data_IF_473143297848
#
_entry.id   IF_473143297848
#
_cell.length_a   1.000
_cell.length_b   1.000
_cell.length_c   1.000
_cell.angle_alpha   90.00
_cell.angle_beta   90.00
_cell.angle_gamma   90.00
#
_symmetry.space_group_name_H-M   'P 1'
#
loop_
_entity.id
_entity.type
_entity.pdbx_description
1 polymer ?
#
# COMPACT_ATOMS: atom_id res chain seq x y z
N UNK A 1 -24.00 -19.18 17.67
CA UNK A 1 -25.26 -19.66 18.70
C UNK A 1 -25.70 -21.14 18.73
N UNK A 2 -27.02 -21.44 19.28
CA UNK A 2 -27.04 -22.27 19.48
C UNK A 2 -28.62 -22.50 18.64
N UNK A 3 -29.51 -23.68 18.25
CA UNK A 3 -29.90 -24.03 17.49
C UNK A 3 -32.03 -23.63 17.42
N UNK A 4 -31.81 -22.00 18.36
CA UNK A 4 -32.92 -21.58 18.86
C UNK A 4 -32.63 -20.27 18.90
N UNK A 5 -31.55 -19.48 18.18
CA UNK A 5 -31.03 -17.93 18.46
C UNK A 5 -31.27 -17.26 19.96
N UNK A 6 -31.08 -18.23 20.93
CA UNK A 6 -30.54 -18.05 22.65
C UNK A 6 -29.40 -17.67 22.35
N UNK A 7 -28.90 -16.84 23.05
CA UNK A 7 -26.91 -16.39 23.68
C UNK A 7 -26.95 -18.25 24.49
N UNK A 8 -25.87 -18.86 23.65
CA UNK A 8 -25.22 -19.91 24.86
C UNK A 8 -24.44 -19.41 25.84
N UNK A 9 -25.04 -20.02 27.27
CA UNK A 9 -24.14 -19.71 28.19
C UNK A 9 -22.94 -20.47 28.02
N UNK A 10 -22.10 -20.07 28.36
CA UNK A 10 -20.94 -21.39 28.44
C UNK A 10 -20.15 -21.64 27.02
N UNK A 11 -20.77 -20.87 26.10
CA UNK A 11 -19.99 -21.43 24.62
C UNK A 11 -18.52 -21.48 25.06
N UNK A 12 -17.98 -22.20 24.44
CA UNK A 12 -16.22 -22.74 24.28
C UNK A 12 -16.14 -21.75 22.87
N UNK A 13 -15.75 -20.35 22.94
CA UNK A 13 -15.17 -19.62 21.66
C UNK A 13 -13.53 -19.94 22.07
N UNK A 14 -13.31 -20.32 20.46
CA UNK A 14 -11.87 -20.50 20.15
C UNK A 14 -11.67 -18.88 19.48
N UNK A 15 -10.06 -18.78 19.51
CA UNK A 15 -9.65 -17.82 19.06
C UNK A 15 -8.35 -18.38 18.28
N UNK A 16 -8.36 -18.35 16.86
CA UNK A 16 -7.20 -18.69 15.97
C UNK A 16 -6.48 -17.50 15.89
N UNK A 17 -5.06 -17.43 16.38
CA UNK A 17 -3.92 -16.57 15.59
C UNK A 17 -3.86 -17.15 13.96
N UNK A 18 -4.95 -16.36 13.51
CA UNK A 18 -4.53 -16.36 11.71
C UNK A 18 -3.47 -16.62 11.11
N UNK A 19 -2.53 -15.51 11.39
CA UNK A 19 -1.30 -15.54 11.20
C UNK A 19 -0.35 -14.58 11.96
N UNK A 20 0.66 -15.49 12.37
CA UNK A 20 2.10 -14.95 12.96
C UNK A 20 2.68 -14.17 11.79
N UNK A 21 3.31 -12.62 12.68
CA UNK A 21 4.28 -11.73 12.07
C UNK A 21 3.35 -11.45 10.42
N UNK A 22 2.40 -11.15 10.31
CA UNK A 22 1.22 -10.04 9.06
C UNK A 22 2.24 -8.85 9.20
N UNK A 23 3.08 -8.75 7.84
CA UNK A 23 3.72 -7.74 7.52
C UNK A 23 2.62 -5.93 7.93
N UNK A 24 2.84 -5.27 9.00
CA UNK A 24 2.26 -4.57 9.30
C UNK A 24 3.18 -2.78 9.09
N UNK A 25 3.13 -1.77 8.52
CA UNK A 25 3.95 -1.15 7.66
C UNK A 25 3.06 0.23 7.99
N UNK A 26 4.07 1.70 7.76
CA UNK A 26 3.43 3.07 7.35
C UNK A 26 4.15 3.60 6.74
N UNK A 27 3.81 4.66 5.53
CA UNK A 27 4.64 5.72 5.01
C UNK A 27 5.19 6.19 6.05
N UNK A 28 6.77 6.91 5.73
CA UNK A 28 7.56 7.73 6.26
C UNK A 28 8.21 8.89 5.41
N UNK A 29 8.23 9.75 6.02
CA UNK A 29 8.59 11.15 5.92
C UNK A 29 9.82 11.47 6.25
N UNK A 30 10.49 12.14 5.17
CA UNK A 30 12.05 12.44 5.56
C UNK A 30 12.52 13.21 6.68
N UNK A 31 11.71 13.90 7.82
CA UNK A 31 11.05 14.32 9.34
C UNK A 31 11.56 13.54 10.08
N UNK A 32 11.88 12.41 10.10
CA UNK A 32 12.01 11.21 10.40
C UNK A 32 13.64 11.51 11.18
N UNK A 33 14.45 11.77 10.05
CA UNK A 33 15.77 12.19 10.56
C UNK A 33 16.18 13.12 11.72
N UNK A 34 15.35 13.82 11.35
CA UNK A 34 15.45 15.14 12.55
C UNK A 34 14.76 15.11 13.35
N UNK A 35 14.15 14.40 13.73
CA UNK A 35 13.13 14.53 15.29
C UNK A 35 12.84 12.91 15.72
N UNK A 36 13.92 12.54 17.23
CA UNK A 36 13.89 11.75 17.98
C UNK A 36 12.45 10.77 18.37
N UNK A 37 11.54 11.30 18.72
CA UNK A 37 10.72 11.56 19.12
C UNK A 37 9.78 10.67 17.79
N UNK A 38 9.30 11.49 16.57
CA UNK A 38 9.31 10.57 15.55
C UNK A 38 10.18 9.42 15.16
N UNK A 39 11.17 8.95 14.94
CA UNK A 39 12.22 8.21 15.23
C UNK A 39 11.57 6.86 15.66
N UNK A 40 11.48 7.19 17.34
CA UNK A 40 11.43 6.65 18.25
C UNK A 40 9.87 6.00 18.37
N UNK A 41 8.72 6.84 17.82
CA UNK A 41 7.04 6.47 17.82
C UNK A 41 7.03 5.44 16.30
N UNK A 42 7.64 5.73 14.98
CA UNK A 42 7.53 5.19 13.93
C UNK A 42 8.43 3.59 14.59
N UNK A 43 9.27 3.09 14.71
CA UNK A 43 10.33 2.30 14.88
C UNK A 43 9.72 1.42 15.87
N UNK A 44 9.05 1.41 16.74
CA UNK A 44 8.64 0.55 17.81
C UNK A 44 6.75 0.40 17.34
N UNK A 45 6.76 0.45 15.91
CA UNK A 45 5.59 0.19 16.13
C UNK A 45 5.20 -0.98 14.48
N UNK A 46 5.74 -0.20 13.60
CA UNK A 46 6.00 -0.93 12.34
C UNK A 46 7.25 -1.70 11.58
N UNK A 47 6.70 -2.94 10.57
CA UNK A 47 7.62 -3.58 10.42
C UNK A 47 8.01 -3.26 9.23
N UNK A 48 7.10 -2.72 8.99
CA UNK A 48 7.74 -2.26 7.24
C UNK A 48 7.42 -0.43 6.55
N UNK A 49 8.09 0.29 6.41
CA UNK A 49 8.15 1.21 6.22
C UNK A 49 8.05 1.34 4.23
N UNK A 50 7.42 2.54 3.82
CA UNK A 50 7.49 3.05 2.54
C UNK A 50 7.91 4.61 2.77
N UNK A 51 8.63 5.35 1.47
CA UNK A 51 9.10 6.45 1.58
C UNK A 51 8.33 7.11 0.79
N UNK A 52 7.54 7.84 1.76
CA UNK A 52 6.72 8.81 0.85
C UNK A 52 6.44 9.51 -0.45
N UNK A 53 7.60 10.02 -0.39
CA UNK A 53 8.06 10.97 -1.95
C UNK A 53 10.03 10.77 -1.68
N UNK A 54 10.79 10.29 -0.97
CA UNK A 54 11.88 10.59 -0.99
C UNK A 54 13.04 9.88 -2.14
N UNK A 55 12.15 8.84 -2.61
CA UNK A 55 12.28 8.05 -3.27
C UNK A 55 11.88 8.54 -5.39
N UNK A 56 10.72 9.15 -5.12
CA UNK A 56 10.46 9.22 -6.38
C UNK A 56 11.36 10.14 -7.33
N UNK A 57 11.16 9.87 -8.42
CA UNK A 57 12.22 10.30 -9.29
C UNK A 57 12.12 12.03 -9.49
N UNK A 58 11.08 12.63 -9.21
CA UNK A 58 11.05 14.24 -9.28
C UNK A 58 11.89 14.62 -7.78
N UNK A 59 12.03 13.69 -6.67
CA UNK A 59 12.67 14.20 -5.23
C UNK A 59 14.11 13.51 -5.83
N UNK A 60 14.53 12.61 -5.95
CA UNK A 60 15.92 12.81 -6.54
C UNK A 60 16.52 13.14 -8.08
N UNK A 61 15.85 13.47 -8.90
CA UNK A 61 16.53 13.82 -10.24
C UNK A 61 15.38 15.18 -10.58
N UNK A 62 15.49 16.18 -10.03
CA UNK A 62 14.30 17.28 -9.96
C UNK A 62 14.86 18.28 -11.09
N UNK A 63 15.71 18.81 -11.37
CA UNK A 63 16.39 18.82 -12.99
C UNK A 63 17.59 18.00 -13.38
N UNK A 64 17.46 17.64 -14.52
CA UNK A 64 18.36 16.94 -15.35
C UNK A 64 19.69 17.19 -14.97
N UNK A 65 20.39 15.84 -15.04
CA UNK A 65 21.68 15.75 -14.26
C UNK A 65 22.07 16.23 -12.76
N UNK A 66 21.29 15.98 -11.89
CA UNK A 66 21.34 16.23 -10.62
C UNK A 66 20.63 16.00 -9.98
N UNK A 67 21.47 14.66 -9.46
CA UNK A 67 20.62 13.78 -8.70
C UNK A 67 21.19 13.51 -7.46
N UNK A 68 20.24 13.68 -6.24
CA UNK A 68 19.91 13.88 -5.16
C UNK A 68 19.57 12.56 -3.83
N UNK A 69 20.48 12.05 -3.57
CA UNK A 69 20.33 10.79 -2.67
C UNK A 69 20.05 10.66 -1.23
N UNK A 70 20.64 11.49 -0.58
CA UNK A 70 21.21 11.59 0.77
C UNK A 70 20.15 11.06 1.26
N UNK A 71 19.04 11.99 1.37
CA UNK A 71 17.78 11.25 2.31
C UNK A 71 17.27 10.33 1.98
N UNK A 72 17.02 9.29 0.84
CA UNK A 72 16.78 8.30 0.70
C UNK A 72 17.63 7.43 1.26
N UNK A 73 18.85 7.57 0.89
CA UNK A 73 20.25 6.62 1.88
C UNK A 73 20.37 6.93 3.09
N UNK A 74 19.52 7.87 4.00
CA UNK A 74 19.86 8.25 5.37
C UNK A 74 18.47 7.25 5.92
N UNK A 75 17.70 7.58 4.95
CA UNK A 75 16.66 7.06 5.79
C UNK A 75 16.23 5.53 5.57
N UNK A 76 17.03 4.77 4.76
CA UNK A 76 17.09 3.59 3.95
C UNK A 76 18.01 3.03 5.56
N UNK A 77 19.09 3.77 5.49
CA UNK A 77 19.92 3.71 6.93
C UNK A 77 19.44 3.09 8.34
N UNK A 78 18.85 3.78 8.33
CA UNK A 78 17.77 4.48 9.50
C UNK A 78 16.69 3.09 9.62
N UNK A 79 16.36 2.70 8.48
CA UNK A 79 15.40 1.79 8.52
C UNK A 79 16.03 0.25 8.59
N UNK A 80 17.41 0.16 7.86
CA UNK A 80 18.27 -0.84 8.27
C UNK A 80 18.65 -1.09 9.67
N UNK A 81 19.00 -0.28 10.52
CA UNK A 81 19.20 -0.12 12.15
C UNK A 81 17.96 -0.51 12.82
N UNK A 82 16.91 -0.30 12.66
CA UNK A 82 15.70 -0.99 13.27
C UNK A 82 15.46 -2.24 12.84
N UNK A 83 15.80 -3.09 11.77
CA UNK A 83 14.98 -3.95 10.95
C UNK A 83 14.19 -4.00 10.28
N UNK A 84 13.81 -2.83 10.35
CA UNK A 84 12.14 -2.42 8.96
C UNK A 84 12.73 -2.54 8.20
N UNK A 85 11.71 -3.22 7.11
CA UNK A 85 12.02 -3.45 5.91
C UNK A 85 11.38 -2.49 4.90
N UNK A 86 11.90 -2.01 3.51
CA UNK A 86 11.56 -0.93 3.04
C UNK A 86 10.73 -1.58 1.33
N UNK A 87 9.86 -1.03 1.42
CA UNK A 87 9.15 -1.16 -0.45
C UNK A 87 9.30 0.31 -0.64
N UNK A 88 10.33 0.04 -1.97
CA UNK A 88 10.50 0.93 -2.90
C UNK A 88 9.80 1.62 -3.92
N UNK A 89 9.31 3.01 -3.36
CA UNK A 89 7.75 3.67 -3.95
C UNK A 89 8.46 5.11 -4.31
N UNK A 90 8.52 5.18 -5.81
CA UNK A 90 8.18 4.20 -6.89
C UNK A 90 9.76 4.54 -8.30
N UNK A 91 9.66 3.48 -8.45
CA UNK A 91 10.92 3.44 -9.63
C UNK A 91 9.99 4.29 -10.97
N UNK A 92 9.02 4.35 -11.75
CA UNK A 92 8.51 5.30 -12.61
C UNK A 92 6.73 5.43 -11.65
N UNK A 93 6.69 6.47 -12.23
CA UNK A 93 5.13 7.11 -11.69
C UNK A 93 4.49 7.35 -13.36
N UNK A 94 3.67 6.79 -13.76
CA UNK A 94 2.72 6.68 -15.07
C UNK A 94 2.39 8.41 -15.31
N UNK A 95 1.48 8.87 -14.49
CA UNK A 95 0.92 10.26 -14.67
C UNK A 95 2.13 11.38 -15.32
N UNK A 96 1.51 11.93 -16.17
CA UNK A 96 2.22 13.10 -16.92
C UNK A 96 2.37 13.87 -16.11
N UNK A 97 1.52 14.21 -15.05
CA UNK A 97 1.65 15.57 -13.78
C UNK A 97 2.47 15.34 -13.21
N UNK A 98 3.26 14.35 -13.03
CA UNK A 98 4.69 13.63 -11.91
C UNK A 98 5.81 13.66 -12.49
N UNK A 99 5.28 13.95 -14.33
CA UNK A 99 7.30 13.98 -14.81
C UNK A 99 7.77 15.62 -14.48
N UNK A 100 8.68 15.76 -14.67
CA UNK A 100 9.57 16.96 -14.28
C UNK A 100 9.65 17.61 -15.38
N UNK A 101 9.58 18.74 -15.64
CA UNK A 101 9.62 19.66 -16.91
C UNK A 101 10.85 19.00 -18.06
N UNK A 102 11.64 18.94 -17.72
CA UNK A 102 12.79 18.26 -18.94
C UNK A 102 12.47 17.02 -19.01
N UNK A 103 11.39 16.09 -18.28
CA UNK A 103 11.49 14.94 -18.81
C UNK A 103 10.04 15.04 -20.24
N UNK A 104 8.92 15.71 -19.59
CA UNK A 104 8.07 16.34 -20.56
C UNK A 104 8.47 16.15 -22.34
N UNK A 105 9.69 16.92 -22.37
CA UNK A 105 9.50 17.44 -23.75
C UNK A 105 10.56 16.39 -24.17
N UNK A 106 11.20 15.40 -23.41
CA UNK A 106 12.14 14.51 -24.46
C UNK A 106 11.45 13.57 -25.39
N UNK A 107 12.36 13.45 -26.55
CA UNK A 107 11.81 12.23 -27.80
C UNK A 107 12.52 11.32 -27.54
N UNK A 108 12.29 10.22 -28.19
CA UNK A 108 12.23 8.93 -27.89
C UNK A 108 13.68 7.96 -27.01
N UNK A 109 14.70 8.48 -28.18
CA UNK A 109 16.16 8.75 -27.72
C UNK A 109 16.38 8.87 -26.43
N UNK A 110 16.36 10.31 -26.09
CA UNK A 110 16.73 10.74 -24.97
C UNK A 110 15.72 10.58 -23.36
N UNK A 111 14.49 10.25 -24.31
CA UNK A 111 13.70 9.37 -22.80
C UNK A 111 14.30 8.16 -22.74
N UNK A 112 14.72 7.16 -23.60
CA UNK A 112 14.98 6.03 -23.38
C UNK A 112 16.64 6.71 -22.39
N UNK A 113 16.96 7.04 -22.73
CA UNK A 113 18.63 7.58 -22.08
C UNK A 113 18.63 7.62 -20.52
N UNK A 114 17.31 8.27 -20.41
CA UNK A 114 17.14 8.86 -18.75
C UNK A 114 16.54 8.24 -18.16
N UNK A 115 15.69 7.13 -18.88
CA UNK A 115 15.25 5.81 -18.09
C UNK A 115 16.11 4.59 -17.49
N UNK A 116 17.15 4.84 -18.91
CA UNK A 116 18.03 3.91 -18.49
C UNK A 116 19.50 4.32 -17.14
N UNK A 117 19.28 5.68 -17.24
CA UNK A 117 20.13 6.35 -16.30
C UNK A 117 19.27 6.15 -14.51
N UNK A 118 17.92 6.54 -14.98
CA UNK A 118 17.54 6.73 -13.85
C UNK A 118 17.22 4.86 -12.75
N UNK A 119 16.74 4.07 -14.02
CA UNK A 119 17.36 2.84 -13.49
C UNK A 119 18.19 2.24 -12.93
N UNK A 120 19.30 2.78 -13.30
CA UNK A 120 20.74 2.83 -12.89
C UNK A 120 20.77 3.14 -11.48
N UNK A 121 20.35 4.57 -11.04
CA UNK A 121 20.58 5.29 -9.91
C UNK A 121 19.47 4.84 -8.84
N UNK A 122 18.68 4.51 -9.22
CA UNK A 122 17.66 4.40 -8.14
C UNK A 122 17.53 2.64 -7.85
N UNK A 123 17.99 1.62 -9.30
CA UNK A 123 17.38 -0.21 -8.33
C UNK A 123 18.67 -0.42 -8.09
N UNK A 124 19.84 -0.23 -9.12
CA UNK A 124 20.90 -1.24 -8.70
C UNK A 124 21.35 -0.55 -7.12
N UNK A 125 21.35 0.57 -6.40
CA UNK A 125 22.06 0.95 -5.08
C UNK A 125 21.07 0.25 -4.37
N UNK A 126 19.90 -0.27 -4.51
CA UNK A 126 18.68 -0.42 -3.32
C UNK A 126 18.85 -1.69 -3.72
N UNK A 127 19.11 -2.36 -4.63
CA UNK A 127 19.18 -4.08 -5.17
C UNK A 127 19.15 -4.84 -3.97
N UNK A 128 18.49 -5.58 -3.54
CA UNK A 128 18.45 -6.52 -2.09
C UNK A 128 18.69 -5.36 -0.55
N UNK A 129 18.36 -4.41 -0.91
CA UNK A 129 18.18 -3.38 0.17
C UNK A 129 16.86 -3.16 0.79
N UNK A 130 15.65 -3.30 -0.82
CA UNK A 130 14.41 -3.40 -0.05
C UNK A 130 13.45 -4.62 -0.52
N UNK A 131 12.42 -5.04 -0.14
CA UNK A 131 11.91 -6.56 0.20
C UNK A 131 11.00 -6.25 -1.58
N UNK A 132 10.26 -4.57 -1.90
CA UNK A 132 9.36 -5.08 -2.75
C UNK A 132 9.55 -3.58 -3.75
N UNK A 133 9.55 -3.94 -5.09
CA UNK A 133 9.15 -2.61 -5.92
C UNK A 133 7.98 -1.80 -6.09
N UNK A 134 7.50 -1.03 -6.28
CA UNK A 134 6.43 -0.13 -7.16
C UNK A 134 7.16 0.09 -8.27
N UNK A 135 7.05 -0.97 -9.28
CA UNK A 135 7.75 -0.67 -11.17
C UNK A 135 7.09 0.36 -11.71
N UNK A 136 5.82 0.59 -11.90
CA UNK A 136 5.03 1.41 -12.60
C UNK A 136 3.85 1.56 -11.68
N UNK A 137 3.65 2.81 -11.02
CA UNK A 137 2.65 3.30 -10.66
C UNK A 137 1.81 3.89 -11.45
N UNK A 138 0.38 3.48 -11.60
CA UNK A 138 -0.43 4.15 -11.97
C UNK A 138 -1.11 3.45 -13.30
N UNK A 139 -0.32 2.67 -14.29
CA UNK A 139 -0.36 2.92 -15.27
C UNK A 139 -1.46 1.46 -15.81
N UNK A 140 -2.54 2.05 -15.01
CA UNK A 140 -4.02 2.01 -15.74
C UNK A 140 -5.06 3.25 -15.76
N UNK A 141 -4.52 4.27 -14.83
CA UNK A 141 -5.37 5.23 -14.87
C UNK A 141 -4.14 6.39 -16.12
N UNK A 142 -3.02 6.38 -16.27
CA UNK A 142 -2.23 7.14 -16.94
C UNK A 142 -1.19 6.17 -17.64
N UNK A 143 -0.38 6.37 -19.03
CA UNK A 143 0.60 5.84 -19.94
C UNK A 143 1.13 6.83 -20.77
N UNK A 144 2.03 7.73 -19.95
CA UNK A 144 2.55 8.66 -20.28
C UNK A 144 4.09 7.73 -20.90
N UNK A 145 4.64 6.76 -20.18
CA UNK A 145 5.86 5.77 -20.70
C UNK A 145 5.28 5.17 -22.03
N UNK A 146 4.24 4.58 -22.34
CA UNK A 146 3.70 3.70 -22.77
C UNK A 146 3.28 4.42 -24.55
N UNK A 147 2.67 5.60 -23.75
CA UNK A 147 2.55 6.91 -25.80
C UNK A 147 3.49 7.04 -25.95
N UNK A 148 4.91 6.96 -25.68
CA UNK A 148 6.10 7.52 -25.80
C UNK A 148 7.01 6.71 -26.59
N UNK A 149 6.81 5.07 -25.93
CA UNK A 149 7.98 4.23 -26.00
C UNK A 149 6.89 3.17 -26.81
N UNK A 150 5.74 2.96 -26.94
CA UNK A 150 4.93 1.88 -27.13
C UNK A 150 4.40 1.11 -26.21
N UNK A 151 3.04 0.57 -26.63
CA UNK A 151 2.29 -0.35 -25.71
C UNK A 151 3.13 -1.20 -24.69
N UNK A 152 4.43 -1.84 -24.75
CA UNK A 152 4.84 -2.53 -24.25
C UNK A 152 6.43 -2.45 -23.28
N UNK A 153 6.22 -0.60 -22.90
CA UNK A 153 7.11 0.09 -22.11
C UNK A 153 6.68 -0.41 -20.66
N UNK A 154 5.81 -0.47 -20.25
CA UNK A 154 5.23 -0.83 -18.75
C UNK A 154 6.26 -2.40 -18.58
N UNK A 155 5.95 -3.27 -19.44
CA UNK A 155 6.32 -4.76 -19.44
C UNK A 155 7.68 -4.77 -19.78
N UNK A 156 8.36 -4.02 -20.21
CA UNK A 156 9.65 -4.08 -20.73
C UNK A 156 10.72 -3.18 -19.36
N UNK A 157 10.25 -2.57 -18.38
CA UNK A 157 10.69 -1.53 -17.64
C UNK A 157 10.44 -2.61 -16.23
N UNK A 158 9.56 -3.82 -15.92
CA UNK A 158 9.79 -4.83 -15.25
C UNK A 158 11.29 -5.81 -15.69
N UNK A 159 11.12 -6.18 -17.11
CA UNK A 159 12.07 -7.21 -17.44
C UNK A 159 13.52 -6.00 -16.83
N UNK A 160 13.55 -4.39 -17.08
CA UNK A 160 14.75 -4.22 -16.91
C UNK A 160 15.23 -3.87 -15.29
N UNK A 161 14.04 -3.77 -14.20
CA UNK A 161 13.83 -3.74 -12.96
C UNK A 161 14.92 -5.16 -12.26
N UNK A 162 13.85 -6.21 -12.90
CA UNK A 162 14.65 -7.53 -12.87
C UNK A 162 15.74 -7.94 -12.93
N UNK A 163 16.14 -6.90 -14.23
CA UNK A 163 18.00 -8.02 -14.45
C UNK A 163 18.27 -6.77 -13.17
N UNK A 164 18.62 -5.82 -12.53
CA UNK A 164 19.13 -5.47 -11.72
C UNK A 164 18.72 -5.32 -10.38
N UNK A 165 17.37 -6.07 -9.89
CA UNK A 165 17.03 -6.73 -8.74
C UNK A 165 16.27 -8.03 -8.73
N UNK A 166 16.57 -9.13 -8.37
CA UNK A 166 16.29 -10.51 -8.87
C UNK A 166 15.35 -10.36 -7.01
N UNK A 167 15.98 -10.13 -6.15
CA UNK A 167 15.65 -10.61 -5.36
C UNK A 167 13.75 -9.60 -4.47
N UNK A 168 13.55 -8.77 -5.36
CA UNK A 168 12.29 -7.79 -4.87
C UNK A 168 11.34 -8.45 -5.51
N UNK A 169 10.16 -8.60 -4.75
CA UNK A 169 8.93 -8.55 -5.42
C UNK A 169 8.73 -7.46 -6.39
N UNK A 170 8.26 -7.42 -7.76
CA UNK A 170 7.93 -6.18 -8.33
C UNK A 170 6.33 -5.89 -8.42
N UNK A 171 5.96 -4.93 -7.71
CA UNK A 171 4.87 -4.46 -8.16
C UNK A 171 3.95 -3.70 -8.83
N UNK A 172 3.08 -3.67 -9.42
CA UNK A 172 2.01 -3.03 -10.44
C UNK A 172 1.21 -2.52 -8.71
N UNK A 173 1.28 -1.10 -8.81
CA UNK A 173 0.95 -0.24 -7.54
C UNK A 173 -0.70 0.62 -8.37
N UNK A 174 -1.62 0.70 -7.46
CA UNK A 174 -2.96 1.62 -8.45
C UNK A 174 -3.78 1.27 -7.60
N UNK A 175 -4.60 2.73 -7.54
CA UNK A 175 -5.58 3.35 -6.89
C UNK A 175 -6.61 3.13 -7.10
N UNK A 176 -8.00 2.95 -6.91
CA UNK A 176 -9.68 2.84 -7.21
C UNK A 176 -9.70 1.38 -7.63
N UNK A 177 -8.95 0.38 -7.43
CA UNK A 177 -9.31 -0.96 -8.14
C UNK A 177 -10.18 -1.24 -6.43
N UNK A 178 -10.19 -1.53 -5.66
CA UNK A 178 -10.48 -1.81 -4.71
C UNK A 178 -12.27 -0.37 -4.29
N UNK A 179 -11.47 0.40 -4.27
CA UNK A 179 -12.05 2.00 -3.45
C UNK A 179 -13.38 2.53 -4.37
N UNK A 180 -13.13 2.02 -5.58
CA UNK A 180 -14.05 3.48 -6.55
C UNK A 180 -14.85 2.57 -7.63
N UNK A 181 -15.46 1.48 -7.62
CA UNK A 181 -16.90 0.55 -8.20
C UNK A 181 -16.82 1.33 -9.55
N UNK A 182 -17.17 2.94 -9.64
CA UNK A 182 -17.40 3.65 -11.04
C UNK A 182 -16.37 4.06 -11.52
N UNK A 183 -15.48 4.07 -10.66
CA UNK A 183 -13.47 4.22 -11.64
C UNK A 183 -13.68 3.17 -12.67
N UNK A 184 -13.49 3.44 -14.29
CA UNK A 184 -13.54 2.91 -15.34
C UNK A 184 -11.87 1.88 -15.47
N UNK A 185 -11.33 2.82 -15.17
CA UNK A 185 -9.80 2.47 -15.76
C UNK A 185 -9.16 1.22 -14.82
N UNK A 186 -9.18 1.03 -13.32
CA UNK A 186 -8.58 0.16 -12.87
C UNK A 186 -9.44 -1.15 -12.40
N UNK A 187 -10.74 -1.50 -13.31
CA UNK A 187 -11.53 -2.37 -12.78
C UNK A 187 -10.49 -3.89 -12.65
N UNK A 188 -10.87 -4.51 -11.82
CA UNK A 188 -10.21 -5.98 -11.25
C UNK A 188 -9.82 -6.25 -12.53
N UNK A 189 -10.72 -6.67 -13.64
CA UNK A 189 -10.34 -7.15 -15.03
C UNK A 189 -9.39 -6.68 -15.73
N UNK A 190 -9.15 -5.31 -15.41
CA UNK A 190 -8.25 -4.60 -16.55
C UNK A 190 -7.02 -4.90 -15.77
N UNK A 191 -7.16 -4.84 -14.56
CA UNK A 191 -5.51 -5.12 -13.46
C UNK A 191 -5.28 -6.26 -13.83
N UNK A 192 -6.17 -7.31 -13.90
CA UNK A 192 -5.49 -8.59 -14.53
C UNK A 192 -5.30 -8.98 -15.99
N UNK A 193 -5.73 -8.20 -16.68
CA UNK A 193 -5.20 -8.50 -18.21
C UNK A 193 -4.05 -7.33 -18.08
N UNK A 194 -3.61 -6.23 -17.38
CA UNK A 194 -2.43 -5.55 -17.58
C UNK A 194 -1.09 -6.71 -16.79
N UNK A 195 -1.02 -7.40 -15.92
CA UNK A 195 -0.72 -7.76 -15.07
C UNK A 195 -0.32 -9.11 -16.34
N UNK A 196 -0.93 -9.45 -16.73
CA UNK A 196 -0.92 -10.89 -17.64
C UNK A 196 0.32 -10.24 -18.49
N UNK A 197 -0.08 -9.08 -19.59
CA UNK A 197 0.52 -8.36 -20.32
C UNK A 197 2.07 -8.53 -19.87
N UNK A 198 2.31 -8.21 -18.58
CA UNK A 198 3.62 -7.72 -17.89
C UNK A 198 4.04 -9.01 -18.00
N UNK A 199 3.81 -10.22 -17.09
CA UNK A 199 4.42 -11.53 -17.01
C UNK A 199 4.44 -12.02 -18.11
N UNK A 200 3.73 -12.04 -19.33
CA UNK A 200 4.02 -12.28 -20.59
C UNK A 200 4.58 -12.36 -21.60
N UNK A 201 5.80 -10.95 -21.02
CA UNK A 201 6.75 -10.06 -21.85
C UNK A 201 8.12 -11.26 -22.07
N UNK A 202 8.73 -11.13 -22.85
CA UNK A 202 9.85 -11.68 -23.30
C UNK A 202 11.13 -11.35 -22.00
N UNK A 203 11.60 -11.95 -21.29
CA UNK A 203 12.54 -11.93 -19.84
C UNK A 203 11.87 -11.74 -18.90
N UNK A 204 10.53 -12.13 -18.66
CA UNK A 204 9.27 -11.79 -17.80
C UNK A 204 9.28 -12.98 -16.51
N UNK A 205 8.94 -14.18 -17.48
CA UNK A 205 8.52 -15.11 -17.34
C UNK A 205 8.74 -15.76 -15.74
N UNK A 206 10.21 -15.27 -15.33
CA UNK A 206 11.03 -15.80 -13.85
C UNK A 206 11.28 -14.61 -13.01
N UNK A 207 10.18 -13.32 -13.25
CA UNK A 207 10.20 -12.20 -12.64
C UNK A 207 9.26 -12.87 -11.03
N UNK A 208 9.17 -12.45 -10.00
CA UNK A 208 8.68 -12.37 -8.68
C UNK A 208 7.31 -10.81 -8.79
N UNK A 209 6.59 -11.15 -9.50
CA UNK A 209 5.31 -10.08 -9.67
C UNK A 209 4.61 -9.92 -8.39
N UNK A 210 3.98 -9.06 -8.08
CA UNK A 210 3.01 -8.61 -7.06
C UNK A 210 1.95 -7.71 -7.09
N UNK A 211 0.48 -7.73 -6.41
CA UNK A 211 -0.51 -6.86 -6.86
C UNK A 211 -0.45 -6.16 -5.72
N UNK A 212 -0.26 -4.69 -5.82
CA UNK A 212 -0.41 -2.92 -5.07
C UNK A 212 -1.57 -2.29 -5.45
N UNK A 213 -2.11 -2.18 -4.25
CA UNK A 213 -3.19 -1.63 -4.46
C UNK A 213 -3.83 -0.52 -3.06
N UNK A 214 -3.48 0.66 -3.68
CA UNK A 214 -3.06 1.69 -2.82
C UNK A 214 -3.88 1.99 -1.51
N UNK A 215 -5.45 1.75 -1.90
CA UNK A 215 -6.51 1.59 -0.90
C UNK A 215 -6.56 2.91 -0.05
N UNK A 216 -6.95 4.18 -1.03
CA UNK A 216 -7.22 5.53 -0.73
C UNK A 216 -9.03 5.61 -0.46
N UNK A 217 -9.63 5.10 0.81
CA UNK A 217 -10.64 5.18 0.85
C UNK A 217 -11.43 5.96 1.65
N UNK A 218 -12.84 6.63 0.01
CA UNK A 218 -13.60 7.55 1.13
C UNK A 218 -14.68 6.93 2.23
N UNK A 219 -15.44 5.77 1.52
CA UNK A 219 -16.46 5.26 2.29
C UNK A 219 -16.59 4.14 1.61
N UNK A 220 -16.21 2.71 2.57
CA UNK A 220 -15.80 1.58 1.68
C UNK A 220 -16.87 0.80 1.42
N UNK A 221 -16.97 0.39 0.41
CA UNK A 221 -17.47 -0.87 -0.39
C UNK A 221 -17.34 -2.38 -0.16
N UNK A 222 -17.31 -2.80 1.20
CA UNK A 222 -16.91 -3.94 1.69
C UNK A 222 -17.33 -4.94 0.58
N UNK A 223 -18.11 -5.77 0.25
CA UNK A 223 -18.72 -6.48 -0.71
C UNK A 223 -17.76 -6.36 -2.15
N UNK A 224 -17.55 -4.94 -2.87
CA UNK A 224 -16.70 -4.76 -3.54
C UNK A 224 -15.68 -4.91 -3.35
N UNK A 225 -14.99 -4.52 -2.49
CA UNK A 225 -13.53 -4.98 -1.87
C UNK A 225 -13.17 -6.23 -1.50
N UNK A 226 -13.92 -7.14 -1.63
CA UNK A 226 -13.92 -8.68 -1.09
C UNK A 226 -13.76 -9.47 -2.85
N UNK A 227 -14.87 -9.13 -3.54
CA UNK A 227 -15.14 -9.65 -4.98
C UNK A 227 -14.14 -9.14 -5.75
N UNK A 228 -13.17 -8.33 -5.43
CA UNK A 228 -12.39 -7.44 -6.23
C UNK A 228 -10.86 -7.95 -5.92
N UNK A 229 -11.03 -8.47 -4.37
CA UNK A 229 -9.59 -9.34 -4.17
C UNK A 229 -9.60 -10.53 -4.46
N UNK A 230 -10.98 -11.38 -4.56
CA UNK A 230 -11.15 -12.67 -4.39
C UNK A 230 -10.86 -12.65 -6.71
N UNK A 231 -10.69 -11.48 -7.50
CA UNK A 231 -10.86 -11.70 -8.68
C UNK A 231 -9.22 -11.56 -8.82
N UNK A 232 -8.91 -10.70 -8.47
CA UNK A 232 -6.44 -10.49 -8.53
C UNK A 232 -6.22 -11.54 -7.88
N UNK A 233 -7.19 -12.42 -6.94
CA UNK A 233 -6.07 -13.63 -6.28
C UNK A 233 -6.41 -14.69 -7.20
N UNK A 234 -6.96 -14.94 -8.78
CA UNK A 234 -6.84 -15.56 -9.68
C UNK A 234 -5.67 -15.35 -10.35
N UNK A 235 -4.71 -14.17 -10.51
CA UNK A 235 -3.07 -14.41 -10.75
C UNK A 235 -2.54 -15.09 -10.07
N UNK A 236 -2.40 -15.12 -8.91
CA UNK A 236 -2.05 -16.50 -7.73
C UNK A 236 -0.17 -15.55 -7.48
N UNK A 237 -0.56 -14.25 -7.38
CA UNK A 237 0.68 -13.48 -7.41
C UNK A 237 0.51 -12.93 -5.55
N UNK A 238 1.46 -12.46 -4.79
CA UNK A 238 1.38 -11.99 -3.19
C UNK A 238 0.09 -10.70 -3.56
N UNK A 239 -0.71 -10.36 -2.72
CA UNK A 239 -1.20 -8.80 -2.80
C UNK A 239 -0.86 -7.93 -1.49
N UNK A 240 -0.98 -6.59 -2.03
CA UNK A 240 -0.57 -5.76 -0.69
C UNK A 240 -1.47 -4.75 -0.62
N UNK A 241 -2.18 -4.19 0.36
CA UNK A 241 -2.92 -2.99 0.71
C UNK A 241 -1.41 -2.06 0.92
N UNK A 242 -1.35 -1.24 -0.14
CA UNK A 242 0.02 -0.10 -0.11
C UNK A 242 0.03 1.27 0.47
N UNK A 243 -1.33 1.41 0.78
CA UNK A 243 -1.39 3.42 0.72
C UNK A 243 -2.69 3.58 1.28
N UNK A 244 -3.08 2.43 2.78
CA UNK A 244 -4.66 2.60 3.34
C UNK A 244 -4.40 3.71 3.98
N UNK A 245 -5.25 4.40 3.48
CA UNK A 245 -6.14 5.81 4.29
C UNK A 245 -7.27 6.14 4.40
N UNK A 246 -8.37 6.93 5.07
CA UNK A 246 -9.61 6.93 4.66
C UNK A 246 -9.74 8.39 5.28
N UNK A 247 -10.62 8.79 4.14
CA UNK A 247 -10.77 10.29 4.42
C UNK A 247 -11.47 10.50 6.00
N UNK A 248 -11.10 12.47 5.69
CA UNK A 248 -12.08 12.64 7.13
C UNK A 248 -12.89 12.68 7.24
N UNK A 249 -14.27 11.91 7.87
CA UNK A 249 -15.49 12.10 8.09
C UNK A 249 -15.96 11.30 9.89
N UNK A 250 -17.30 11.53 9.91
CA UNK A 250 -17.65 11.00 11.35
C UNK A 250 -17.80 9.76 11.54
N UNK A 251 -17.33 8.83 10.37
CA UNK A 251 -17.14 7.19 10.42
C UNK A 251 -15.82 6.96 10.11
N UNK A 252 -14.98 7.79 9.89
CA UNK A 252 -13.18 7.45 9.42
C UNK A 252 -12.81 6.14 10.25
N UNK A 253 -13.36 6.51 11.72
CA UNK A 253 -12.61 5.09 12.75
C UNK A 253 -12.94 3.74 11.93
N UNK A 254 -14.28 4.08 11.84
CA UNK A 254 -15.11 2.83 11.54
C UNK A 254 -15.03 2.06 10.14
N UNK A 255 -14.57 3.16 9.37
CA UNK A 255 -14.52 2.81 7.65
C UNK A 255 -12.75 2.39 7.84
N UNK A 256 -11.76 2.91 8.69
CA UNK A 256 -10.45 2.43 8.96
C UNK A 256 -10.64 0.84 9.43
N UNK A 257 -11.23 0.53 9.89
CA UNK A 257 -11.19 -0.44 10.70
C UNK A 257 -11.91 -1.95 9.80
N UNK A 258 -13.34 -1.59 9.17
CA UNK A 258 -13.71 -2.40 8.39
C UNK A 258 -12.95 -2.91 6.63
N UNK A 259 -11.74 -1.25 6.51
CA UNK A 259 -10.79 -1.71 5.33
C UNK A 259 -9.63 -2.65 5.90
N UNK A 260 -9.45 -2.63 7.14
CA UNK A 260 -7.95 -3.34 7.27
C UNK A 260 -8.08 -4.44 7.86
N UNK A 261 -9.79 -4.92 8.46
CA UNK A 261 -10.26 -6.21 9.00
C UNK A 261 -9.93 -6.83 7.44
N UNK A 262 -10.58 -6.38 6.53
CA UNK A 262 -11.31 -6.59 5.30
C UNK A 262 -9.90 -7.31 4.54
N UNK A 263 -8.69 -6.19 4.43
CA UNK A 263 -7.83 -6.71 3.77
C UNK A 263 -6.92 -7.96 4.45
N UNK A 264 -6.93 -7.81 5.93
CA UNK A 264 -5.94 -9.16 6.68
C UNK A 264 -6.68 -10.05 6.80
N UNK A 265 -7.88 -10.29 6.78
CA UNK A 265 -9.01 -11.52 6.77
C UNK A 265 -8.75 -12.14 5.71
N UNK A 266 -8.26 -11.57 4.29
CA UNK A 266 -8.50 -11.53 2.61
C UNK A 266 -7.39 -13.32 2.54
N UNK A 267 -7.64 -14.20 2.53
CA UNK A 267 -6.34 -15.26 2.22
C UNK A 267 -5.17 -15.10 1.32
N UNK A 268 -5.62 -14.19 0.78
CA UNK A 268 -4.08 -13.53 -0.64
C UNK A 268 -4.08 -12.66 -0.07
N UNK A 269 -4.11 -11.77 0.11
CA UNK A 269 -3.46 -10.21 1.20
C UNK A 269 -2.02 -10.53 2.10
N UNK A 270 -1.14 -10.35 1.49
CA UNK A 270 0.59 -10.70 2.21
C UNK A 270 0.72 -9.28 3.21
N UNK A 271 0.66 -8.43 3.45
CA UNK A 271 0.49 -6.75 4.16
C UNK A 271 -0.56 -5.85 3.58
N UNK A 272 -0.05 -5.18 4.82
CA UNK A 272 -0.39 -3.71 4.84
C UNK A 272 0.40 -2.68 5.09
N UNK A 273 0.12 -1.36 4.17
CA UNK A 273 1.10 -0.11 4.51
C UNK A 273 -0.22 0.98 4.86
N UNK A 274 -0.15 1.80 5.58
CA UNK A 274 -1.28 2.89 6.22
C UNK A 274 -0.16 3.87 5.08
N UNK A 275 -0.82 4.64 5.01
CA UNK A 275 -0.49 6.20 4.09
C UNK A 275 -0.89 7.37 5.15
N UNK A 276 -0.04 7.09 6.10
CA UNK A 276 -0.45 7.88 7.12
C UNK A 276 1.32 8.85 7.55
N UNK A 277 1.69 8.98 6.63
CA UNK A 277 3.12 9.77 6.92
C UNK A 277 3.04 11.31 7.80
N UNK A 278 3.62 11.31 8.80
CA UNK A 278 3.30 12.61 9.39
C UNK A 278 4.14 13.90 9.05
N UNK A 279 3.74 14.90 8.90
CA UNK A 279 4.49 15.99 8.73
C UNK A 279 3.99 16.87 9.67
N UNK A 280 4.71 18.00 10.17
CA UNK A 280 4.87 19.02 11.22
C UNK A 280 3.76 20.05 10.92
N UNK A 281 3.45 19.94 9.38
CA UNK A 281 1.84 21.08 8.93
C UNK A 281 0.85 20.21 8.59
N UNK A 282 0.65 19.32 9.32
CA UNK A 282 -0.34 18.22 8.44
C UNK A 282 -0.20 16.61 7.77
N UNK A 283 -0.59 16.02 7.83
CA UNK A 283 -0.94 14.91 6.60
C UNK A 283 -1.21 15.07 5.86
N UNK A 284 -1.26 14.37 4.55
CA UNK A 284 -2.20 14.25 3.20
C UNK A 284 -3.46 14.01 3.25
N UNK A 285 -3.53 12.81 4.28
CA UNK A 285 -4.95 12.51 4.21
C UNK A 285 -5.64 12.09 5.98
N UNK A 286 -4.71 11.21 6.54
CA UNK A 286 -4.53 10.64 7.73
C UNK A 286 -3.56 11.14 8.26
N UNK A 287 -3.82 11.31 9.54
CA UNK A 287 -2.53 11.20 10.60
C UNK A 287 -3.18 10.47 11.69
N UNK A 288 -1.59 9.39 11.78
CA UNK A 288 -1.74 8.42 13.00
C UNK A 288 -1.41 9.14 14.73
N UNK A 289 -0.96 10.23 14.21
CA UNK A 289 -0.27 10.67 15.50
C UNK A 289 -0.54 12.65 15.25
N UNK A 290 -0.93 12.69 16.91
CA UNK A 290 -0.27 14.19 16.44
C UNK A 290 0.96 14.93 16.70
N UNK A 291 1.43 16.34 16.80
CA UNK A 291 2.69 16.66 16.91
C UNK A 291 3.48 16.54 18.10
N UNK A 292 2.81 15.99 19.14
CA UNK A 292 3.04 15.27 20.65
C UNK A 292 3.65 14.22 20.15
N UNK A 293 3.53 13.39 19.17
CA UNK A 293 3.73 11.62 19.09
C UNK A 293 2.63 11.13 20.27
N UNK A 294 1.37 11.66 20.32
CA UNK A 294 0.27 11.00 21.30
C UNK A 294 -0.86 10.46 19.90
N UNK A 295 -1.14 9.31 19.79
CA UNK A 295 -1.79 8.46 19.01
C UNK A 295 -3.37 8.67 18.34
N UNK A 296 -3.92 9.45 17.61
CA UNK A 296 -4.94 10.05 17.12
C UNK A 296 -6.01 8.21 17.65
N UNK A 297 -7.48 8.46 17.85
CA UNK A 297 -8.27 7.72 18.25
C UNK A 297 -8.00 6.82 17.15
N UNK A 298 -8.17 6.59 15.79
CA UNK A 298 -8.45 5.84 14.52
C UNK A 298 -6.65 5.17 14.51
N UNK A 299 -5.94 5.57 15.33
CA UNK A 299 -4.32 4.79 15.42
C UNK A 299 -4.02 4.24 16.61
N UNK A 300 -5.79 3.93 17.89
CA UNK A 300 -5.68 2.90 18.74
C UNK A 300 -6.50 1.80 18.90
N UNK A 301 -7.46 2.26 17.72
CA UNK A 301 -8.18 0.72 17.14
C UNK A 301 -7.50 -0.38 16.54
N UNK A 302 -6.38 0.53 15.44
CA UNK A 302 -5.67 -0.40 14.52
C UNK A 302 -4.61 -1.12 15.11
N UNK A 303 -4.25 -0.75 16.33
CA UNK A 303 -2.91 -1.30 17.18
C UNK A 303 -3.06 -2.14 18.88
N UNK A 304 -4.40 -2.49 18.93
CA UNK A 304 -4.45 -2.59 20.09
C UNK A 304 -4.98 -4.28 20.06
N UNK A 305 -4.74 -5.16 18.86
CA UNK A 305 -4.98 -6.73 18.86
C UNK A 305 -4.14 -7.27 18.86
N UNK A 306 -3.10 -7.09 20.53
CA UNK A 306 -2.01 -8.09 21.07
C UNK A 306 -2.79 -8.33 22.67
N UNK A 307 -3.39 -9.70 23.45
CA UNK A 307 -4.15 -10.00 23.95
C UNK A 307 -2.91 -9.79 25.30
N UNK A 308 -3.04 -9.31 26.42
CA UNK A 308 -2.52 -9.03 27.25
C UNK A 308 -2.88 -8.45 28.01
N UNK A 309 -4.12 -8.85 29.45
CA UNK A 309 -4.50 -8.51 30.18
C UNK A 309 -5.66 -9.19 30.68
N UNK A 310 -6.15 -10.09 31.63
CA UNK A 310 -7.10 -10.24 32.44
C UNK A 310 -7.80 -9.25 32.71
N UNK A 311 -9.33 -9.18 32.37
CA UNK A 311 -10.10 -8.35 33.33
C UNK A 311 -11.10 -8.78 33.03
N UNK A 312 -12.08 -9.07 34.06
CA UNK A 312 -13.38 -9.40 34.13
C UNK A 312 -14.74 -8.26 34.19
N UNK A 313 -15.64 -8.06 32.92
CA UNK A 313 -16.77 -7.12 33.13
C UNK A 313 -17.92 -7.56 32.83
N UNK A 314 -18.93 -7.67 34.04
CA UNK A 314 -20.27 -7.64 34.30
C UNK A 314 -21.03 -6.83 32.77
N UNK A 315 -21.81 -7.65 31.95
CA UNK A 315 -22.71 -7.33 31.01
C UNK A 315 -24.06 -6.06 31.56
N UNK A 316 -24.17 -5.07 30.65
CA UNK A 316 -24.84 -3.97 30.93
C UNK A 316 -26.82 -4.36 30.89
N UNK A 317 -27.49 -3.98 31.30
CA UNK A 317 -29.12 -4.73 31.39
C UNK A 317 -29.59 -4.32 29.56
N UNK A 318 -30.62 -5.37 29.26
CA UNK A 318 -30.87 -4.79 28.00
C UNK A 318 -31.84 -4.25 27.87
N UNK A 319 -31.90 -3.90 26.22
CA UNK A 319 -33.53 -2.89 25.44
C UNK A 319 -34.08 -3.69 24.90
N UNK A 320 -35.04 -3.93 25.06
CA UNK A 320 -36.57 -4.40 24.05
C UNK A 320 -36.62 -3.59 23.16
N UNK A 321 -36.63 -4.22 22.43
CA UNK A 321 -37.42 -3.46 20.73
C UNK A 321 -38.33 -4.68 19.97
N UNK A 322 -39.87 -4.53 20.02
CA UNK A 322 -40.56 -5.07 19.49
C UNK A 322 -40.95 -5.13 18.08
N UNK A 323 -41.59 -6.58 17.26
CA UNK A 323 -41.50 -7.14 16.18
C UNK A 323 -42.19 -6.26 15.16
N UNK A 324 -41.58 -5.92 14.29
CA UNK A 324 -42.90 -6.03 12.93
C UNK A 324 -42.40 -7.10 11.90
N UNK A 325 -43.75 -7.74 11.61
CA UNK A 325 -43.48 -8.95 10.68
C UNK A 325 -44.32 -7.92 8.92
N UNK A 326 -43.62 -8.10 7.64
CA UNK A 326 -44.30 -8.39 6.69
C UNK A 326 -43.40 -9.20 5.58
N UNK A 327 -44.58 -10.41 5.28
CA UNK A 327 -44.05 -11.45 4.47
C UNK A 327 -44.34 -10.52 3.43
N UNK A 328 -43.41 -10.46 2.35
CA UNK A 328 -43.59 -9.80 0.88
C UNK A 328 -43.91 -11.23 0.33
N UNK A 329 -44.21 -10.86 -1.36
CA UNK A 329 -43.68 -11.46 -2.47
C UNK A 329 -42.35 -10.34 -2.57
#
# INVERSE_FOLDING_TARGET
>A
MGANDKPMAHANVSIELLRLGFPFGNAVTKEILGLPAYEKWFTSRFSVATFENEMKWYSTEWTQNHEDYRVPDAMMSLMRKYKIKVRGHNVFWDDQNSQMQWVKPLNLAQLKAAMQKRLKSVVSPYAGKVIHWDVVNENLHFNFFETKLGPMASAQIYQQVGQLDRNAILFMNEFNTLEQPGDPNPVPAKYVAKMNQIRGYAGNGGLKLGVGLESHFSTPNIPYMRSSLDTLAKLKLPMWLTEVDVVKSPNQVKYLEQVLREGFAHPNVDGIVMWAGWHAKGCYVMCLTNNSFKNLPWATSSTSSSPSGRRTARPPPPITMGRWSSTCP
#
